data_IF_770759856891
#
_entry.id   IF_770759856891
#
_cell.length_a   1.000
_cell.length_b   1.000
_cell.length_c   1.000
_cell.angle_alpha   90.00
_cell.angle_beta   90.00
_cell.angle_gamma   90.00
#
_symmetry.space_group_name_H-M   'P 1'
#
loop_
_entity.id
_entity.type
_entity.pdbx_description
1 polymer ?
#
# COMPACT_ATOMS: atom_id res chain seq x y z
N UNK A 1 2.68 -0.79 -14.50
CA UNK A 1 1.65 0.69 -13.99
C UNK A 1 2.13 0.69 -12.77
N UNK A 2 1.82 1.95 -12.43
CA UNK A 2 2.27 2.47 -10.69
C UNK A 2 1.16 1.87 -10.33
N UNK A 3 -0.13 1.93 -10.56
CA UNK A 3 -1.29 1.46 -9.65
C UNK A 3 -1.18 0.05 -9.54
N UNK A 4 -0.54 -0.97 -10.35
CA UNK A 4 -0.58 -1.96 -9.95
C UNK A 4 0.44 -2.88 -8.95
N UNK A 5 1.23 -1.70 -9.05
CA UNK A 5 2.48 -2.11 -7.70
C UNK A 5 1.89 -1.57 -6.10
N UNK A 6 1.08 -1.22 -6.51
CA UNK A 6 0.24 -0.87 -5.32
C UNK A 6 -0.25 -2.12 -4.45
N UNK A 7 -0.82 -3.18 -5.54
CA UNK A 7 -1.27 -4.03 -4.97
C UNK A 7 -0.84 -5.79 -5.35
N UNK A 8 0.77 -5.36 -5.12
CA UNK A 8 1.20 -6.69 -4.91
C UNK A 8 1.66 -7.13 -3.55
N UNK A 9 1.87 -8.04 -3.57
CA UNK A 9 2.29 -8.65 -2.30
C UNK A 9 3.37 -7.86 -1.73
N UNK A 10 4.60 -7.43 -2.24
CA UNK A 10 5.55 -6.58 -1.97
C UNK A 10 5.11 -5.39 -0.95
N UNK A 11 4.48 -5.06 -1.69
CA UNK A 11 3.86 -3.53 -0.87
C UNK A 11 2.90 -3.84 -0.03
N UNK A 12 2.20 -4.81 0.05
CA UNK A 12 1.50 -5.39 1.08
C UNK A 12 2.17 -5.84 2.29
N UNK A 13 3.33 -6.99 2.04
CA UNK A 13 3.90 -7.18 3.33
C UNK A 13 5.04 -5.76 3.87
N UNK A 14 5.12 -4.99 3.00
CA UNK A 14 6.29 -3.65 3.39
C UNK A 14 5.33 -2.77 4.14
N UNK A 15 4.20 -2.68 3.88
CA UNK A 15 3.15 -2.36 4.86
C UNK A 15 3.20 -2.73 6.17
N UNK A 16 2.37 -4.15 5.87
CA UNK A 16 2.48 -4.61 7.64
C UNK A 16 3.90 -4.76 8.54
N UNK A 17 4.83 -4.83 7.86
CA UNK A 17 6.07 -4.73 8.34
C UNK A 17 5.93 -3.34 9.14
N UNK A 18 6.12 -2.15 8.47
CA UNK A 18 5.92 -1.00 8.59
C UNK A 18 5.00 -0.42 10.34
N UNK A 19 3.93 -0.84 9.92
CA UNK A 19 2.62 -1.43 10.63
C UNK A 19 2.88 -1.76 12.47
N UNK A 20 3.56 -3.29 12.24
CA UNK A 20 4.00 -3.77 13.41
C UNK A 20 5.62 -2.93 14.22
N UNK A 21 6.57 -2.49 13.55
CA UNK A 21 7.67 -1.32 14.05
C UNK A 21 7.17 -0.47 14.27
N UNK A 22 5.98 0.43 13.55
CA UNK A 22 5.75 1.28 14.47
C UNK A 22 4.83 1.22 15.81
N UNK A 23 4.17 -0.09 15.75
CA UNK A 23 3.23 -0.41 17.19
C UNK A 23 4.32 -0.68 18.25
N UNK A 24 5.84 -1.54 17.57
CA UNK A 24 6.60 -1.66 19.04
C UNK A 24 7.19 -0.19 18.98
N UNK A 25 7.63 0.59 18.12
CA UNK A 25 8.11 1.96 18.48
C UNK A 25 7.02 2.52 19.81
N UNK A 26 5.67 2.54 19.27
CA UNK A 26 5.00 3.23 20.09
C UNK A 26 5.06 2.83 21.74
N UNK A 27 4.88 1.42 22.13
CA UNK A 27 5.46 0.35 22.85
C UNK A 27 6.54 0.87 24.10
N UNK A 28 7.94 1.19 22.93
CA UNK A 28 8.85 1.23 23.50
C UNK A 28 8.92 2.75 24.14
N UNK A 29 8.29 3.74 23.50
CA UNK A 29 8.06 4.88 24.19
C UNK A 29 7.27 5.28 25.04
N UNK A 30 6.33 3.93 25.70
CA UNK A 30 5.49 3.68 26.39
C UNK A 30 6.11 2.58 27.96
N UNK A 31 7.64 2.33 27.16
CA UNK A 31 7.94 1.62 28.35
C UNK A 31 7.68 0.08 28.85
N UNK A 32 6.46 0.12 27.44
CA UNK A 32 5.90 -1.88 27.41
C UNK A 32 7.29 -2.90 26.76
N UNK A 33 7.85 -1.96 25.75
CA UNK A 33 9.20 -2.98 25.47
C UNK A 33 10.52 -2.42 25.68
N UNK A 34 11.41 -3.14 25.60
CA UNK A 34 12.90 -2.29 25.54
C UNK A 34 12.91 -1.29 24.21
N UNK A 35 13.38 0.05 24.15
CA UNK A 35 13.92 0.35 23.16
C UNK A 35 15.17 -0.15 22.17
N UNK A 36 16.06 -0.97 22.56
CA UNK A 36 16.84 -1.84 21.83
C UNK A 36 16.16 -2.98 21.18
N UNK A 37 14.93 -3.12 21.54
CA UNK A 37 14.34 -4.53 20.85
C UNK A 37 13.67 -3.75 19.31
N UNK A 38 12.93 -2.52 19.83
CA UNK A 38 12.14 -2.01 18.65
C UNK A 38 13.38 -1.43 17.50
N UNK A 39 14.33 -1.01 18.11
CA UNK A 39 15.33 -0.61 17.46
C UNK A 39 16.38 -2.28 16.42
N UNK A 40 16.09 -3.12 17.24
CA UNK A 40 16.30 -4.83 15.89
C UNK A 40 15.43 -5.03 15.13
N UNK A 41 14.02 -4.63 16.01
CA UNK A 41 13.00 -4.88 15.07
C UNK A 41 13.19 -3.92 13.93
N UNK A 42 13.30 -2.95 13.84
CA UNK A 42 13.51 -2.18 12.32
C UNK A 42 14.82 -2.57 11.62
N UNK A 43 16.06 -3.15 12.57
CA UNK A 43 17.00 -3.02 11.70
C UNK A 43 16.96 -4.70 11.30
N UNK A 44 16.67 -5.85 11.50
CA UNK A 44 15.72 -6.93 11.48
C UNK A 44 14.87 -6.96 9.87
N UNK A 45 14.13 -5.98 10.17
CA UNK A 45 12.91 -5.48 9.01
C UNK A 45 13.20 -5.19 8.17
N UNK A 46 14.53 -4.11 7.82
CA UNK A 46 14.77 -3.41 6.97
C UNK A 46 16.12 -4.90 6.32
N UNK A 47 16.10 -5.80 6.76
CA UNK A 47 16.95 -7.18 5.77
C UNK A 47 16.05 -7.77 5.52
N UNK A 48 14.69 -8.01 6.25
CA UNK A 48 13.80 -8.81 5.60
C UNK A 48 13.23 -8.16 3.93
N UNK A 49 12.88 -6.57 4.71
CA UNK A 49 12.10 -6.25 3.12
C UNK A 49 13.46 -6.10 2.06
N UNK A 50 14.68 -5.79 2.63
CA UNK A 50 15.74 -6.09 1.13
C UNK A 50 15.66 -7.38 0.61
N UNK A 51 15.28 -8.94 1.66
CA UNK A 51 15.06 -9.72 0.63
C UNK A 51 14.05 -9.57 -0.36
N UNK A 52 13.00 -9.33 0.34
CA UNK A 52 12.03 -9.21 -0.40
C UNK A 52 11.77 -8.38 -1.60
N UNK A 53 12.72 -7.44 -1.58
CA UNK A 53 12.72 -6.47 -2.92
C UNK A 53 13.62 -7.20 -4.26
N UNK A 54 14.61 -7.68 -3.21
CA UNK A 54 15.43 -8.99 -4.49
C UNK A 54 15.13 -9.58 -5.22
N UNK A 55 14.16 -10.57 -4.19
CA UNK A 55 13.55 -11.63 -5.03
C UNK A 55 12.23 -12.19 -4.24
N UNK A 56 11.42 -11.28 -4.98
CA UNK A 56 9.85 -10.97 -4.72
C UNK A 56 9.28 -12.49 -4.67
N UNK A 57 9.12 -13.07 -5.90
CA UNK A 57 8.57 -14.14 -5.66
C UNK A 57 9.27 -15.51 -4.70
N UNK A 58 10.75 -15.24 -4.80
CA UNK A 58 10.97 -16.39 -3.47
C UNK A 58 10.67 -16.29 -2.18
N UNK A 59 10.50 -14.92 -1.91
CA UNK A 59 10.26 -14.64 -0.47
C UNK A 59 8.56 -14.85 -0.20
N UNK A 60 8.09 -14.36 -1.18
CA UNK A 60 6.09 -14.83 -1.01
C UNK A 60 6.08 -16.49 -1.13
N UNK A 61 6.79 -16.88 -1.73
CA UNK A 61 6.72 -18.08 -1.58
C UNK A 61 6.50 -18.63 -0.32
N UNK A 62 7.98 -18.28 0.70
CA UNK A 62 8.44 -18.45 1.55
C UNK A 62 7.36 -18.27 2.78
N UNK A 63 6.30 -17.47 2.71
CA UNK A 63 5.74 -16.89 3.46
C UNK A 63 4.16 -17.78 3.20
N UNK A 64 4.32 -17.72 2.02
CA UNK A 64 3.03 -18.99 1.52
C UNK A 64 3.15 -20.16 2.08
N UNK A 65 4.33 -20.72 1.94
CA UNK A 65 4.50 -22.43 2.28
C UNK A 65 4.66 -22.19 4.13
N UNK A 66 4.44 -20.99 4.58
CA UNK A 66 4.51 -20.94 6.70
C UNK A 66 3.14 -20.85 6.35
N UNK A 67 2.16 -20.07 5.92
CA UNK A 67 0.80 -20.03 5.95
C UNK A 67 0.32 -20.94 5.53
N UNK A 68 0.47 -21.92 4.76
CA UNK A 68 -0.04 -23.27 4.11
C UNK A 68 0.01 -24.47 5.74
N UNK A 69 0.68 -24.48 6.25
CA UNK A 69 1.37 -24.87 7.45
C UNK A 69 -0.14 -23.87 8.18
N UNK A 70 0.67 -23.10 9.12
CA UNK A 70 -0.34 -21.98 10.01
C UNK A 70 -1.56 -22.14 9.87
N UNK A 71 -2.06 -21.45 8.86
CA UNK A 71 -3.72 -21.52 8.18
C UNK A 71 -3.99 -20.15 8.71
N UNK A 72 -2.96 -19.60 8.49
CA UNK A 72 -3.27 -17.79 9.41
C UNK A 72 -2.27 -16.97 8.43
N UNK A 73 -2.54 -16.23 8.10
CA UNK A 73 -1.79 -14.84 6.84
C UNK A 73 -0.79 -13.93 7.75
N UNK A 74 -1.38 -13.42 8.52
CA UNK A 74 -0.52 -12.60 9.38
C UNK A 74 0.39 -12.82 10.04
N UNK A 75 -0.06 -14.78 11.00
CA UNK A 75 1.20 -15.30 11.75
C UNK A 75 2.62 -15.59 10.79
N UNK A 76 2.21 -15.83 9.70
CA UNK A 76 2.85 -16.82 8.40
C UNK A 76 3.67 -15.26 8.01
N UNK A 77 3.58 -14.26 8.18
CA UNK A 77 4.41 -13.17 7.59
C UNK A 77 5.34 -12.82 9.03
N UNK A 78 4.56 -12.77 10.21
CA UNK A 78 5.44 -12.41 11.64
C UNK A 78 6.32 -13.52 11.92
N UNK A 79 5.73 -14.85 11.37
CA UNK A 79 7.02 -16.18 11.37
C UNK A 79 8.16 -15.94 10.38
N UNK A 80 7.86 -15.80 9.38
CA UNK A 80 8.96 -15.00 8.16
C UNK A 80 9.87 -14.02 8.64
N UNK A 81 8.88 -12.62 9.50
CA UNK A 81 9.96 -11.83 9.65
C UNK A 81 10.93 -11.91 10.90
N UNK A 82 10.61 -13.40 11.68
CA UNK A 82 11.51 -13.62 12.70
C UNK A 82 12.54 -14.50 12.46
N UNK A 83 12.51 -14.71 11.49
CA UNK A 83 14.32 -15.43 10.93
C UNK A 83 15.00 -13.85 10.49
N UNK A 84 14.63 -13.12 10.24
CA UNK A 84 15.72 -11.72 10.24
C UNK A 84 15.58 -11.13 11.33
N UNK A 85 14.65 -10.72 12.14
CA UNK A 85 14.87 -9.58 13.66
C UNK A 85 15.62 -10.59 14.92
N UNK A 86 15.48 -11.79 14.36
CA UNK A 86 15.42 -12.54 16.18
C UNK A 86 14.81 -13.04 17.27
N UNK A 87 15.65 -12.79 18.03
CA UNK A 87 14.70 -12.76 19.44
C UNK A 87 14.30 -11.86 20.00
N UNK A 88 14.24 -10.34 19.63
CA UNK A 88 13.46 -9.81 19.83
C UNK A 88 12.15 -9.40 18.59
N UNK A 89 12.20 -10.41 18.10
CA UNK A 89 10.80 -11.03 17.13
C UNK A 89 9.49 -11.35 17.87
N UNK A 90 9.93 -11.34 18.99
CA UNK A 90 8.61 -11.88 20.40
C UNK A 90 7.93 -10.64 20.85
N UNK A 91 8.32 -9.63 20.57
CA UNK A 91 7.94 -8.43 20.48
C UNK A 91 6.56 -7.59 19.45
N UNK A 92 7.07 -8.61 18.78
CA UNK A 92 6.07 -8.02 17.06
C UNK A 92 5.15 -8.50 17.40
N UNK A 93 3.45 -7.61 16.72
CA UNK A 93 2.20 -8.04 16.91
C UNK A 93 2.05 -8.36 18.48
N UNK A 94 2.54 -7.42 19.14
CA UNK A 94 2.18 -7.96 20.99
C UNK A 94 1.28 -6.81 21.20
N UNK A 95 -0.12 -7.35 21.00
CA UNK A 95 -1.54 -6.89 21.93
C UNK A 95 -1.84 -5.76 20.43
N UNK A 96 -1.35 -6.31 18.77
CA UNK A 96 -2.33 -6.62 17.94
C UNK A 96 -3.17 -7.59 17.66
N UNK A 97 -4.32 -7.02 16.65
CA UNK A 97 -4.76 -8.21 16.09
C UNK A 97 -4.66 -8.33 14.53
N UNK A 98 -4.85 -9.50 13.48
CA UNK A 98 -5.01 -9.78 12.60
C UNK A 98 -5.55 -8.10 12.05
N UNK A 99 -7.11 -7.43 12.07
CA UNK A 99 -7.26 -6.79 11.56
C UNK A 99 -6.74 -5.35 11.96
N UNK A 100 -6.21 -5.03 12.83
CA UNK A 100 -5.02 -3.89 12.71
C UNK A 100 -4.30 -3.68 11.84
N UNK A 101 -3.28 -4.85 11.56
CA UNK A 101 -2.57 -4.84 10.15
C UNK A 101 -3.82 -4.93 8.94
N UNK A 102 -4.33 -5.56 8.95
CA UNK A 102 -4.78 -5.96 7.64
C UNK A 102 -5.79 -4.31 7.13
N UNK A 103 -6.21 -3.90 8.12
CA UNK A 103 -7.03 -2.76 7.87
C UNK A 103 -6.27 -1.33 7.43
N UNK A 104 -5.30 -1.18 8.49
CA UNK A 104 -4.38 -0.33 8.28
C UNK A 104 -3.63 -0.38 6.90
N UNK A 105 -3.65 -1.51 6.47
CA UNK A 105 -2.68 -1.77 5.37
C UNK A 105 -3.36 -1.36 4.23
N UNK A 106 -4.72 -1.92 4.16
CA UNK A 106 -5.60 -1.68 3.10
C UNK A 106 -6.26 -0.08 2.77
N UNK A 107 -6.27 0.32 4.08
CA UNK A 107 -6.45 1.93 4.25
C UNK A 107 -5.01 2.86 3.55
N UNK A 108 -3.65 2.65 3.56
CA UNK A 108 -2.70 3.33 3.32
C UNK A 108 -2.95 2.76 1.77
N UNK A 109 -2.86 1.47 1.56
CA UNK A 109 -3.07 0.57 0.20
C UNK A 109 -4.36 1.83 -1.11
N UNK A 110 -4.97 2.40 -0.17
CA UNK A 110 -6.19 3.18 -0.79
C UNK A 110 -5.91 4.27 -1.10
N UNK A 111 -5.08 4.94 0.39
CA UNK A 111 -4.37 6.23 0.18
C UNK A 111 -4.01 6.75 -0.74
N UNK A 112 -2.32 5.54 -1.60
CA UNK A 112 -1.72 5.24 -2.63
C UNK A 112 -2.31 5.58 -3.92
N UNK A 113 -3.76 4.69 -3.78
CA UNK A 113 -4.42 4.34 -5.46
C UNK A 113 -4.99 5.70 -5.46
N UNK A 114 -5.50 6.43 -4.35
CA UNK A 114 -6.57 7.58 -4.64
C UNK A 114 -5.18 9.00 -4.86
N UNK A 115 -4.01 9.08 -4.86
CA UNK A 115 -3.38 9.91 -4.73
C UNK A 115 -3.00 9.77 -6.49
N UNK A 116 -2.60 8.55 -6.82
CA UNK A 116 -2.38 8.32 -8.46
C UNK A 116 -3.67 8.90 -9.63
N UNK A 117 -5.02 8.32 -8.55
CA UNK A 117 -6.41 8.52 -9.26
C UNK A 117 -6.42 10.16 -9.34
N UNK A 118 -6.17 11.32 -8.36
CA UNK A 118 -6.39 12.81 -8.29
C UNK A 118 -5.28 13.22 -9.72
N UNK A 119 -4.29 12.42 -9.47
CA UNK A 119 -2.64 13.44 -10.15
C UNK A 119 -3.74 12.86 -11.82
N UNK A 120 -4.59 11.83 -12.44
CA UNK A 120 -5.17 11.65 -13.17
C UNK A 120 -5.86 12.47 -13.49
N UNK A 121 -7.28 12.76 -12.24
CA UNK A 121 -8.08 13.65 -12.52
C UNK A 121 -7.62 15.20 -12.90
N UNK A 122 -6.76 15.38 -12.50
CA UNK A 122 -6.04 16.76 -12.30
C UNK A 122 -5.13 17.02 -13.86
N UNK A 123 -4.69 16.36 -14.43
CA UNK A 123 -4.34 16.22 -15.67
C UNK A 123 -5.54 16.15 -16.42
N UNK A 124 -6.71 15.56 -16.39
CA UNK A 124 -7.48 15.36 -17.34
C UNK A 124 -8.29 16.66 -17.47
N UNK A 125 -8.67 17.61 -16.55
CA UNK A 125 -9.11 18.80 -15.62
C UNK A 125 -8.06 19.54 -16.40
N UNK A 126 -7.10 19.75 -16.28
CA UNK A 126 -6.10 21.04 -17.27
C UNK A 126 -6.33 20.77 -18.78
N UNK A 127 -6.02 19.66 -19.36
CA UNK A 127 -6.62 19.27 -20.73
C UNK A 127 -7.61 19.63 -21.07
N UNK A 128 -9.24 19.50 -20.46
CA UNK A 128 -10.20 20.02 -21.13
C UNK A 128 -10.37 21.27 -20.11
N UNK A 129 -9.87 21.89 -19.70
CA UNK A 129 -9.93 23.46 -19.41
C UNK A 129 -9.34 23.99 -20.73
N UNK A 130 -7.96 23.85 -21.25
CA UNK A 130 -7.25 24.22 -22.42
C UNK A 130 -8.65 23.94 -23.42
N UNK A 131 -8.83 22.92 -23.92
CA UNK A 131 -9.70 22.64 -24.74
C UNK A 131 -10.96 23.66 -24.97
N UNK A 132 -11.63 23.84 -23.81
CA UNK A 132 -12.71 24.52 -23.82
C UNK A 132 -12.20 25.83 -23.91
N UNK A 133 -11.82 26.31 -23.29
CA UNK A 133 -10.89 27.66 -23.85
C UNK A 133 -10.68 27.94 -25.12
N UNK A 134 -10.11 26.91 -25.89
CA UNK A 134 -9.44 26.83 -27.15
C UNK A 134 -10.79 26.89 -28.32
N UNK A 135 -11.89 26.11 -28.11
CA UNK A 135 -12.80 26.01 -28.89
C UNK A 135 -14.13 26.79 -28.18
N UNK A 136 -14.26 27.84 -27.05
CA UNK A 136 -15.13 28.46 -26.99
C UNK A 136 -16.47 28.95 -27.94
N UNK A 137 -15.89 28.93 -28.91
CA UNK A 137 -16.83 30.12 -30.01
C UNK A 137 -16.12 28.98 -31.18
N UNK A 138 -16.07 28.08 -30.92
CA UNK A 138 -16.01 27.05 -32.11
C UNK A 138 -17.39 26.76 -32.78
N UNK A 139 -18.27 26.77 -33.58
CA UNK A 139 -19.41 26.34 -33.99
C UNK A 139 -19.68 24.70 -34.34
N UNK A 140 -20.14 24.68 -33.47
CA UNK A 140 -20.60 22.62 -33.87
C UNK A 140 -22.06 22.32 -34.01
N UNK A 141 -22.99 21.47 -33.70
CA UNK A 141 -24.24 21.17 -33.93
C UNK A 141 -24.28 20.32 -33.07
N UNK A 142 -25.12 20.33 -31.93
CA UNK A 142 -25.83 19.67 -30.99
C UNK A 142 -26.61 18.27 -31.68
N UNK A 143 -26.18 17.38 -30.55
CA UNK A 143 -27.29 16.19 -31.16
C UNK A 143 -28.05 15.07 -30.21
N UNK A 144 -28.65 14.88 -30.29
CA UNK A 144 -29.49 13.76 -29.27
C UNK A 144 -29.61 12.24 -29.97
N UNK A 145 -29.69 11.46 -29.49
CA UNK A 145 -30.05 10.16 -30.14
C UNK A 145 -29.33 9.96 -31.76
N UNK A 146 -28.03 10.86 -32.04
CA UNK A 146 -27.65 11.02 -33.45
C UNK A 146 -27.73 11.73 -34.84
N UNK A 147 -28.94 12.50 -33.89
CA UNK A 147 -30.30 13.27 -34.63
C UNK A 147 -29.48 15.08 -34.47
N UNK A 148 -29.14 15.39 -35.75
CA UNK A 148 -28.99 16.50 -35.34
C UNK A 148 -29.70 17.92 -34.67
N UNK A 149 -29.89 18.50 -33.71
CA UNK A 149 -31.10 19.60 -33.21
C UNK A 149 -30.23 21.23 -33.53
N UNK A 150 -29.84 21.86 -32.40
CA UNK A 150 -29.31 23.23 -32.72
C UNK A 150 -28.10 23.60 -32.94
N UNK A 151 -27.91 24.32 -33.96
CA UNK A 151 -26.16 24.59 -34.02
C UNK A 151 -26.21 25.57 -32.58
N UNK A 152 -24.57 25.18 -32.23
CA UNK A 152 -23.79 25.66 -30.55
C UNK A 152 -22.62 25.41 -30.71
N UNK A 153 -22.05 25.96 -29.45
CA UNK A 153 -20.48 26.15 -29.56
C UNK A 153 -19.91 24.70 -28.81
N UNK A 154 -18.80 24.57 -29.42
CA UNK A 154 -18.47 23.61 -28.11
C UNK A 154 -17.96 23.41 -26.79
#
# INVERSE_FOLDING_TARGET
PQMAVIWTPENRFRIWFEVEAHACDAMAELGIIPKAAAKAIWDGGAKAMAALKASPAAEVEKIDAIERVTKHDVLAFTTWLADYVGPDSRFVHQGLTSSDVLDTTFAVQLTQASDLLLEGIDKVLAALKKRALEHKHTPTIGRSHGIHAEPTTF
#
